data_IF_482827862524
#
_entry.id   IF_482827862524
#
_cell.length_a   1.000
_cell.length_b   1.000
_cell.length_c   1.000
_cell.angle_alpha   90.00
_cell.angle_beta   90.00
_cell.angle_gamma   90.00
#
_symmetry.space_group_name_H-M   'P 1'
#
loop_
_entity.id
_entity.type
_entity.pdbx_description
1 polymer ?
#
# COMPACT_ATOMS: atom_id res chain seq x y z
N UNK A 1 9.96 -23.28 -11.64
CA UNK A 1 8.12 -23.75 -11.75
C UNK A 1 7.94 -22.02 -11.04
N UNK A 2 7.22 -21.07 -12.36
CA UNK A 2 6.33 -20.08 -12.08
C UNK A 2 5.06 -20.35 -12.54
N UNK A 3 3.75 -18.97 -12.01
CA UNK A 3 2.90 -19.09 -11.80
C UNK A 3 2.17 -19.33 -13.75
N UNK A 4 1.68 -19.70 -13.83
CA UNK A 4 0.50 -19.16 -15.05
C UNK A 4 -1.01 -18.91 -15.02
N UNK A 5 -1.54 -18.43 -16.19
CA UNK A 5 -2.92 -18.89 -15.78
C UNK A 5 -3.93 -19.97 -16.02
N UNK A 6 -4.45 -20.14 -15.72
CA UNK A 6 -5.05 -21.19 -15.60
C UNK A 6 -7.01 -20.75 -16.38
N UNK A 7 -6.76 -20.36 -17.24
CA UNK A 7 -7.72 -19.29 -17.60
C UNK A 7 -7.69 -19.11 -19.19
N UNK A 8 -8.87 -20.04 -20.20
CA UNK A 8 -8.99 -19.87 -21.94
C UNK A 8 -9.25 -18.43 -21.79
N UNK A 9 -9.71 -17.56 -21.04
CA UNK A 9 -10.31 -15.76 -21.28
C UNK A 9 -9.03 -15.48 -21.20
N UNK A 10 -7.86 -14.89 -22.42
CA UNK A 10 -7.21 -13.78 -22.93
C UNK A 10 -7.54 -12.86 -23.59
N UNK A 11 -8.87 -12.32 -24.03
CA UNK A 11 -9.31 -11.84 -25.37
C UNK A 11 -8.94 -10.00 -24.67
N UNK A 12 -9.47 -9.71 -23.81
CA UNK A 12 -9.31 -8.43 -23.33
C UNK A 12 -8.09 -8.18 -22.85
N UNK A 13 -7.11 -8.87 -21.67
CA UNK A 13 -5.82 -8.41 -21.76
C UNK A 13 -5.02 -8.62 -22.51
N UNK A 14 -4.93 -9.75 -24.04
CA UNK A 14 -4.15 -9.39 -25.01
C UNK A 14 -4.08 -7.99 -25.70
N UNK A 15 -5.52 -7.61 -25.56
CA UNK A 15 -5.58 -5.85 -26.64
C UNK A 15 -5.30 -4.71 -25.48
N UNK A 16 -5.22 -5.27 -24.23
CA UNK A 16 -4.56 -4.35 -23.04
C UNK A 16 -3.16 -3.77 -23.57
N UNK A 17 -2.24 -5.40 -23.60
CA UNK A 17 -1.00 -5.98 -23.67
C UNK A 17 -0.87 -4.93 -24.80
N UNK A 18 -1.62 -5.60 -25.86
CA UNK A 18 -0.80 -4.75 -26.98
C UNK A 18 -0.94 -3.06 -27.47
N UNK A 19 -1.99 -2.70 -26.81
CA UNK A 19 -2.12 -0.93 -26.97
C UNK A 19 -0.94 -0.88 -26.14
N UNK A 20 -0.65 -1.00 -24.44
CA UNK A 20 0.38 -0.72 -23.66
C UNK A 20 1.77 -0.64 -24.76
N UNK A 21 2.22 -1.89 -25.42
CA UNK A 21 3.08 -1.76 -25.94
C UNK A 21 3.04 -0.93 -27.39
N UNK A 22 2.67 -0.86 -27.89
CA UNK A 22 1.92 0.50 -29.06
C UNK A 22 2.49 1.82 -28.75
N UNK A 23 1.70 2.18 -27.63
CA UNK A 23 1.51 2.95 -26.90
C UNK A 23 2.70 3.84 -25.93
N UNK A 24 4.35 2.65 -25.95
CA UNK A 24 4.98 3.07 -24.81
C UNK A 24 5.71 3.85 -25.00
N UNK A 25 6.14 5.03 -25.91
CA UNK A 25 7.15 6.43 -25.89
C UNK A 25 5.58 7.68 -25.49
N UNK A 26 4.57 7.23 -25.99
CA UNK A 26 3.44 7.90 -25.10
C UNK A 26 3.14 7.93 -23.80
N UNK A 27 3.41 6.59 -23.54
CA UNK A 27 2.84 6.16 -21.63
C UNK A 27 4.03 6.94 -20.77
N UNK A 28 5.73 6.82 -21.31
CA UNK A 28 6.45 7.10 -20.28
C UNK A 28 6.83 8.93 -20.97
N UNK A 29 6.13 9.22 -21.85
CA UNK A 29 5.75 10.59 -21.52
C UNK A 29 4.59 11.10 -21.04
N UNK A 30 3.91 10.51 -20.50
CA UNK A 30 2.34 11.14 -19.96
C UNK A 30 3.09 10.71 -18.42
N UNK A 31 3.70 9.55 -17.76
CA UNK A 31 4.42 9.80 -16.99
C UNK A 31 5.08 10.50 -16.22
N UNK A 32 5.97 10.60 -16.81
CA UNK A 32 7.27 11.71 -16.88
C UNK A 32 6.35 12.94 -16.67
N UNK A 33 5.29 13.67 -17.39
CA UNK A 33 4.91 14.70 -16.61
C UNK A 33 3.87 14.61 -15.73
N UNK A 34 3.15 13.37 -15.59
CA UNK A 34 2.38 13.20 -13.98
C UNK A 34 3.36 13.54 -13.36
N UNK A 35 4.58 13.18 -13.00
CA UNK A 35 5.53 12.78 -12.17
C UNK A 35 6.54 14.56 -11.75
N UNK A 36 5.94 15.41 -13.05
CA UNK A 36 6.96 16.81 -12.95
C UNK A 36 5.38 17.47 -11.98
N UNK A 37 4.21 17.32 -12.01
CA UNK A 37 3.12 18.00 -11.27
C UNK A 37 3.18 17.19 -9.93
N UNK A 38 3.03 16.09 -9.76
CA UNK A 38 2.75 15.08 -8.55
C UNK A 38 4.14 14.80 -7.95
N UNK A 39 4.72 14.64 -6.77
CA UNK A 39 5.77 14.29 -5.90
C UNK A 39 5.53 12.45 -5.66
N UNK A 40 6.23 11.72 -6.15
CA UNK A 40 6.42 10.55 -6.03
C UNK A 40 6.61 9.89 -4.40
N UNK A 41 6.11 9.05 -3.74
CA UNK A 41 6.54 8.45 -2.30
C UNK A 41 7.65 8.04 -2.32
N UNK A 42 8.64 8.35 -1.46
CA UNK A 42 9.80 7.64 -1.31
C UNK A 42 9.97 5.76 -1.86
N UNK A 43 8.89 5.41 -1.64
CA UNK A 43 8.62 3.61 -1.65
C UNK A 43 7.53 3.47 -1.59
N UNK A 44 7.17 2.50 -2.43
CA UNK A 44 5.23 2.50 -2.57
C UNK A 44 5.54 0.52 -2.81
N UNK A 45 4.51 -0.34 -2.78
CA UNK A 45 4.32 -1.57 -2.96
C UNK A 45 2.90 -1.86 -3.38
N UNK A 46 2.20 -2.26 -4.48
CA UNK A 46 1.32 -2.66 -5.10
C UNK A 46 0.79 -3.94 -5.09
N UNK A 47 -0.44 -4.46 -4.95
CA UNK A 47 -1.13 -5.49 -5.27
C UNK A 47 -1.68 -5.60 -6.20
N UNK A 48 -1.43 -6.57 -7.74
CA UNK A 48 -2.06 -6.42 -8.68
C UNK A 48 -2.39 -7.65 -9.27
N UNK A 49 -3.96 -8.02 -9.34
CA UNK A 49 -4.71 -9.66 -9.49
C UNK A 49 -4.89 -9.18 -11.61
N UNK A 50 -4.35 -10.14 -11.70
CA UNK A 50 -4.23 -10.53 -13.25
C UNK A 50 -6.01 -11.47 -13.42
N UNK A 51 -7.25 -11.30 -14.01
CA UNK A 51 -7.75 -12.58 -14.31
C UNK A 51 -8.45 -12.65 -15.30
N UNK A 52 -7.26 -12.52 -16.42
CA UNK A 52 -7.14 -12.61 -18.01
C UNK A 52 -8.10 -11.98 -18.70
N UNK A 53 -9.49 -11.20 -17.79
CA UNK A 53 -9.92 -10.11 -18.63
C UNK A 53 -10.08 -8.90 -17.89
N UNK A 54 -9.03 -8.53 -16.84
CA UNK A 54 -8.75 -7.42 -16.25
C UNK A 54 -7.48 -7.65 -15.60
N UNK A 55 -6.93 -5.79 -15.55
CA UNK A 55 -5.54 -6.15 -14.23
C UNK A 55 -5.44 -5.06 -13.64
N UNK A 56 -5.72 -5.38 -12.42
CA UNK A 56 -6.11 -3.93 -11.61
C UNK A 56 -5.39 -3.91 -10.77
N UNK A 57 -4.98 -2.72 -9.89
CA UNK A 57 -4.32 -2.94 -8.58
C UNK A 57 -5.63 -2.94 -7.42
N UNK A 58 -5.35 -3.91 -6.07
CA UNK A 58 -6.24 -3.95 -5.09
C UNK A 58 -5.65 -3.78 -3.76
N UNK A 59 -4.55 -3.25 -3.30
CA UNK A 59 -3.70 -2.72 -2.39
C UNK A 59 -2.82 -1.72 -3.28
N UNK A 60 -2.82 -0.66 -1.80
CA UNK A 60 -1.91 -0.06 -2.42
C UNK A 60 -0.60 0.51 -0.91
N UNK A 61 0.49 -0.49 -0.55
CA UNK A 61 0.95 -0.16 0.54
C UNK A 61 2.29 0.92 0.81
N UNK A 62 2.08 1.97 1.44
CA UNK A 62 2.62 3.04 1.65
C UNK A 62 4.55 2.76 2.45
N UNK A 63 4.20 1.34 3.30
CA UNK A 63 5.01 1.17 3.73
C UNK A 63 5.52 -0.60 4.03
N UNK A 64 5.94 -0.96 2.43
CA UNK A 64 6.14 -1.99 2.29
C UNK A 64 7.22 -2.99 3.22
N UNK A 65 6.36 -4.29 3.70
CA UNK A 65 7.33 -4.95 4.45
C UNK A 65 7.47 -6.28 3.81
N UNK A 66 8.07 -6.15 2.58
CA UNK A 66 8.66 -7.46 1.82
C UNK A 66 10.01 -7.22 1.05
N UNK A 67 10.81 -6.11 1.65
CA UNK A 67 11.70 -6.11 0.80
C UNK A 67 13.06 -6.74 0.44
N UNK A 68 12.80 -7.82 1.68
CA UNK A 68 14.14 -8.97 1.94
C UNK A 68 13.37 -10.39 0.36
N UNK A 69 12.15 -10.36 -0.06
CA UNK A 69 11.28 -11.18 -0.81
C UNK A 69 11.95 -10.35 -2.46
N UNK A 70 12.79 -9.47 -2.57
CA UNK A 70 13.56 -9.11 -3.77
C UNK A 70 14.70 -9.69 -4.20
N UNK A 71 14.53 -10.26 -5.21
CA UNK A 71 15.97 -11.00 -5.97
C UNK A 71 17.26 -10.24 -5.96
N UNK A 72 18.40 -10.91 -5.91
CA UNK A 72 19.92 -10.15 -5.57
C UNK A 72 19.24 -9.10 -6.95
N UNK A 73 19.37 -9.87 -8.31
CA UNK A 73 19.39 -9.01 -9.12
C UNK A 73 18.47 -7.69 -9.66
N UNK A 74 17.47 -7.79 -8.77
CA UNK A 74 17.07 -6.72 -8.80
C UNK A 74 17.19 -5.36 -7.39
N UNK A 75 18.71 -5.81 -6.40
CA UNK A 75 18.95 -5.21 -5.83
C UNK A 75 19.66 -3.91 -5.98
N UNK A 76 20.64 -3.73 -6.92
CA UNK A 76 21.55 -2.25 -7.45
C UNK A 76 20.22 -1.61 -8.20
N UNK A 77 19.06 -2.02 -9.10
CA UNK A 77 17.84 -1.34 -9.11
C UNK A 77 17.15 -0.28 -7.94
N UNK A 78 17.71 -1.25 -7.18
CA UNK A 78 16.55 -0.73 -6.07
C UNK A 78 17.42 0.62 -5.67
N UNK A 79 18.70 0.39 -5.34
CA UNK A 79 19.62 1.28 -4.31
C UNK A 79 19.78 2.02 -5.75
N UNK A 80 20.16 2.11 -6.88
CA UNK A 80 19.66 3.35 -7.59
C UNK A 80 18.54 4.03 -7.94
N UNK A 81 17.42 3.14 -7.64
CA UNK A 81 15.88 4.04 -7.19
C UNK A 81 15.78 4.74 -6.10
N UNK A 82 16.56 4.11 -5.05
CA UNK A 82 16.80 4.76 -3.79
C UNK A 82 17.47 6.18 -3.89
N UNK A 83 18.38 6.26 -4.37
CA UNK A 83 19.60 7.21 -4.51
C UNK A 83 18.77 8.95 -4.87
N UNK A 84 17.98 8.13 -6.29
CA UNK A 84 17.19 9.03 -7.46
C UNK A 84 15.82 9.86 -6.22
N UNK A 85 15.32 8.89 -5.64
CA UNK A 85 14.38 9.42 -4.36
C UNK A 85 14.83 9.92 -3.54
N UNK A 86 16.38 9.69 -3.07
CA UNK A 86 17.20 10.46 -1.80
C UNK A 86 17.03 12.06 -2.31
N UNK A 87 17.83 12.10 -3.26
CA UNK A 87 17.88 13.21 -4.37
C UNK A 87 17.01 14.19 -4.43
N UNK A 88 15.59 13.50 -4.25
CA UNK A 88 14.58 14.73 -5.11
C UNK A 88 13.85 15.14 -3.71
N UNK A 89 14.19 14.32 -2.57
CA UNK A 89 13.19 14.36 -1.21
C UNK A 89 14.57 15.34 -0.10
N UNK A 90 15.37 15.09 -0.03
CA UNK A 90 16.49 15.72 0.61
C UNK A 90 18.09 15.18 0.30
N UNK A 91 18.19 15.96 -0.75
CA UNK A 91 19.56 15.48 -1.50
C UNK A 91 21.21 15.86 -0.62
N UNK A 92 20.52 16.29 1.04
CA UNK A 92 21.90 16.78 1.83
C UNK A 92 21.96 15.48 2.89
N UNK A 93 20.79 15.10 2.89
CA UNK A 93 20.57 13.93 3.90
C UNK A 93 22.02 13.41 4.18
N UNK A 94 22.41 12.96 4.98
CA UNK A 94 23.41 12.35 5.41
C UNK A 94 23.01 11.19 6.22
N UNK A 95 22.26 11.38 7.10
CA UNK A 95 21.98 10.32 8.19
C UNK A 95 20.05 9.71 8.05
N UNK A 96 20.29 8.99 7.80
CA UNK A 96 18.42 8.28 7.64
C UNK A 96 18.30 7.38 9.03
N UNK A 97 17.17 7.95 9.53
CA UNK A 97 16.82 6.83 10.49
C UNK A 97 15.29 6.09 10.34
N UNK A 98 15.59 4.36 10.17
CA UNK A 98 14.08 3.93 9.79
C UNK A 98 13.16 3.27 11.19
N UNK A 99 12.40 3.72 11.04
CA UNK A 99 11.30 3.50 12.73
C UNK A 99 10.73 2.36 11.93
N UNK A 100 11.05 0.92 12.87
CA UNK A 100 9.64 -0.19 12.03
C UNK A 100 8.58 -0.26 12.76
N UNK A 101 7.72 -0.94 12.25
CA UNK A 101 6.53 -1.78 13.27
C UNK A 101 7.20 -2.20 14.75
N UNK A 102 6.32 -2.10 15.89
CA UNK A 102 6.56 -2.45 16.82
C UNK A 102 6.74 -4.12 17.15
N UNK A 103 7.00 -5.05 16.03
CA UNK A 103 6.59 -6.17 16.34
C UNK A 103 7.91 -6.36 16.53
N UNK A 104 8.81 -7.01 17.20
CA UNK A 104 9.93 -7.17 17.15
C UNK A 104 10.22 -9.00 17.24
N UNK A 105 9.04 -9.87 17.01
CA UNK A 105 8.93 -11.16 17.01
C UNK A 105 8.91 -11.83 15.80
N UNK A 106 8.44 -11.10 14.60
CA UNK A 106 8.53 -11.57 13.30
C UNK A 106 10.12 -11.37 12.46
N UNK A 107 10.27 -12.20 12.60
CA UNK A 107 11.89 -12.79 12.07
C UNK A 107 12.16 -12.41 10.46
N UNK A 108 10.81 -12.32 9.58
CA UNK A 108 11.12 -12.42 8.35
C UNK A 108 10.54 -10.77 8.26
N UNK A 109 9.91 -9.71 8.88
CA UNK A 109 9.52 -8.49 8.97
C UNK A 109 10.90 -7.23 9.34
N UNK A 110 11.45 -8.61 10.22
CA UNK A 110 13.15 -7.59 10.97
C UNK A 110 14.04 -8.13 9.68
N UNK A 111 14.37 -9.36 8.72
CA UNK A 111 14.94 -9.10 7.39
C UNK A 111 14.42 -8.42 6.24
N UNK A 112 13.04 -7.93 6.59
CA UNK A 112 12.34 -7.15 5.37
C UNK A 112 13.23 -5.42 6.21
N UNK A 113 13.43 -5.26 7.25
CA UNK A 113 14.33 -4.19 7.68
C UNK A 113 15.59 -4.21 7.54
N UNK A 114 15.96 -5.23 8.16
CA UNK A 114 17.47 -5.12 7.72
C UNK A 114 17.81 -4.72 6.34
N UNK A 115 17.42 -5.52 5.08
CA UNK A 115 16.87 -5.51 4.14
C UNK A 115 17.56 -4.09 3.16
N UNK A 116 15.91 -3.36 3.98
CA UNK A 116 15.93 -1.80 3.73
C UNK A 116 17.28 -1.15 3.89
N UNK A 117 17.49 -1.45 5.19
CA UNK A 117 18.70 -0.47 5.82
C UNK A 117 19.70 -0.88 4.26
N UNK A 118 20.34 -2.16 4.39
CA UNK A 118 21.19 -2.58 3.24
C UNK A 118 21.28 -1.49 2.03
N UNK A 119 19.80 -1.51 1.60
CA UNK A 119 19.42 -0.96 0.43
C UNK A 119 19.91 0.60 0.42
N UNK A 120 19.00 1.68 1.65
CA UNK A 120 19.47 2.86 1.68
C UNK A 120 21.10 3.24 2.02
N UNK A 121 21.87 2.04 2.75
CA UNK A 121 23.32 1.90 3.12
C UNK A 121 24.19 2.47 2.02
N UNK A 122 23.86 1.27 1.44
CA UNK A 122 24.83 1.43 -0.44
C UNK A 122 24.24 2.05 -1.18
N UNK A 123 22.81 2.99 -0.97
CA UNK A 123 22.56 4.31 -1.65
C UNK A 123 23.53 5.88 -0.95
N UNK A 124 24.35 5.12 -0.37
CA UNK A 124 25.41 6.39 0.81
C UNK A 124 24.80 6.87 1.78
N UNK A 125 23.80 6.42 2.30
CA UNK A 125 23.66 6.96 3.60
C UNK A 125 24.06 5.98 4.75
N UNK A 126 24.04 7.03 5.97
CA UNK A 126 24.41 6.45 7.16
C UNK A 126 23.44 6.02 7.69
N UNK A 127 22.83 4.72 8.05
CA UNK A 127 21.33 4.11 8.45
C UNK A 127 21.37 3.64 9.49
N UNK A 128 20.32 3.69 10.76
CA UNK A 128 19.96 3.01 11.79
C UNK A 128 18.64 2.69 11.99
N UNK A 129 18.36 2.33 13.01
CA UNK A 129 16.76 1.75 12.94
C UNK A 129 16.47 2.56 14.18
N UNK A 130 15.50 3.11 14.74
CA UNK A 130 14.96 3.49 15.38
C UNK A 130 13.75 2.70 16.06
N UNK A 131 13.73 2.02 17.20
CA UNK A 131 12.50 1.87 17.91
C UNK A 131 11.51 2.84 18.28
N UNK A 132 10.04 2.82 18.19
CA UNK A 132 9.35 3.31 19.03
C UNK A 132 8.80 2.75 19.89
N UNK A 133 8.98 1.36 20.36
CA UNK A 133 8.50 0.50 21.09
C UNK A 133 8.92 0.64 22.36
N UNK A 134 7.81 0.95 23.16
CA UNK A 134 8.03 1.38 24.93
C UNK A 134 9.07 0.14 25.73
N UNK A 135 8.86 -1.17 24.98
CA UNK A 135 9.43 -2.21 25.89
C UNK A 135 11.11 -2.09 25.44
N UNK A 136 11.53 -1.15 24.42
CA UNK A 136 12.52 -0.90 24.09
C UNK A 136 13.66 -0.11 24.90
N UNK A 137 14.08 -0.52 25.32
CA UNK A 137 14.75 0.34 26.44
C UNK A 137 16.50 1.27 26.57
N UNK A 138 16.83 0.14 25.64
CA UNK A 138 18.64 -0.22 25.47
C UNK A 138 18.60 -0.47 24.18
N UNK A 139 20.02 -0.89 23.73
CA UNK A 139 20.42 -0.72 22.42
C UNK A 139 20.09 -2.42 22.52
N UNK A 140 19.19 -3.11 21.27
CA UNK A 140 18.73 -4.22 22.03
C UNK A 140 19.17 -4.87 20.59
N UNK A 141 20.22 -5.90 20.26
CA UNK A 141 20.84 -6.68 18.81
C UNK A 141 19.80 -7.89 18.80
N UNK A 142 19.16 -8.32 17.50
CA UNK A 142 18.13 -9.17 17.80
C UNK A 142 19.49 -10.16 16.94
N UNK A 143 19.46 -11.29 16.56
CA UNK A 143 20.15 -12.24 15.71
C UNK A 143 19.03 -13.07 14.82
N UNK A 144 18.69 -13.00 13.41
CA UNK A 144 18.32 -13.52 12.87
C UNK A 144 18.13 -15.21 12.21
N UNK A 145 17.35 -15.76 11.84
CA UNK A 145 17.31 -17.42 11.30
C UNK A 145 18.56 -17.43 10.37
N UNK A 146 19.20 -16.47 9.82
CA UNK A 146 20.18 -16.36 8.95
C UNK A 146 21.60 -16.42 9.67
N UNK A 147 21.82 -16.07 10.48
CA UNK A 147 22.83 -15.74 11.73
C UNK A 147 23.50 -14.29 11.03
N UNK A 148 22.40 -13.33 10.51
CA UNK A 148 22.50 -12.06 10.68
C UNK A 148 22.04 -10.97 11.78
N UNK A 149 22.65 -9.96 11.90
CA UNK A 149 22.06 -9.08 13.19
C UNK A 149 21.63 -8.33 13.27
N UNK A 150 20.46 -7.31 13.21
CA UNK A 150 19.79 -6.12 13.26
C UNK A 150 19.64 -6.04 14.74
N UNK A 151 19.93 -4.20 14.93
CA UNK A 151 19.98 -3.64 16.31
C UNK A 151 19.00 -2.77 15.91
N UNK A 152 18.24 -2.88 17.00
CA UNK A 152 17.12 -1.68 17.36
C UNK A 152 18.02 -1.20 18.32
N UNK A 153 17.32 0.45 18.52
CA UNK A 153 17.63 1.65 19.23
C UNK A 153 16.37 2.05 19.95
N UNK A 154 16.10 2.55 21.25
CA UNK A 154 15.26 3.49 21.49
C UNK A 154 15.33 4.87 21.28
N UNK A 155 14.26 5.34 20.42
CA UNK A 155 14.66 6.88 19.87
C UNK A 155 14.49 7.46 21.38
N UNK A 156 15.32 8.76 20.91
CA UNK A 156 15.19 9.86 21.73
C UNK A 156 14.43 11.00 21.20
N UNK A 157 13.79 11.64 21.44
CA UNK A 157 12.76 12.88 21.54
C UNK A 157 13.61 14.57 22.04
N UNK A 158 14.33 14.68 21.42
CA UNK A 158 14.53 16.41 21.42
C UNK A 158 13.34 17.36 20.99
N UNK A 159 13.27 18.86 21.89
CA UNK A 159 12.49 19.86 21.46
C UNK A 159 11.60 19.78 19.85
N UNK A 160 12.38 18.91 19.03
CA UNK A 160 12.00 19.38 17.88
C UNK A 160 12.44 18.16 16.59
N UNK A 161 13.46 17.50 17.48
CA UNK A 161 14.01 16.78 16.31
C UNK A 161 13.50 14.77 17.26
N UNK A 162 13.77 13.91 16.76
CA UNK A 162 13.99 12.73 16.73
C UNK A 162 15.37 11.70 16.16
N UNK A 163 15.68 11.78 16.97
CA UNK A 163 17.22 11.17 16.57
C UNK A 163 17.37 9.48 17.70
N UNK A 164 18.87 9.62 17.54
CA UNK A 164 19.24 8.51 18.59
C UNK A 164 20.45 8.68 19.56
N UNK A 165 20.94 7.93 20.58
CA UNK A 165 22.19 8.24 20.82
C UNK A 165 23.23 8.75 19.84
N UNK A 166 23.86 10.34 20.04
CA UNK A 166 25.04 10.52 18.80
C UNK A 166 24.40 10.10 17.77
N UNK A 167 23.61 10.46 17.20
CA UNK A 167 22.62 10.45 15.69
C UNK A 167 21.65 11.15 15.62
N UNK A 168 21.67 12.22 14.72
CA UNK A 168 20.48 12.70 14.45
C UNK A 168 20.38 12.56 12.70
N UNK A 169 19.64 12.12 12.53
CA UNK A 169 18.88 12.20 11.24
C UNK A 169 18.21 13.34 10.37
N UNK A 170 18.36 13.22 9.27
CA UNK A 170 17.60 14.32 8.83
C UNK A 170 16.45 14.42 7.94
N UNK A 171 16.48 12.79 7.67
CA UNK A 171 15.74 12.14 7.04
C UNK A 171 14.85 10.73 7.63
N UNK A 172 13.80 10.84 8.66
CA UNK A 172 13.01 9.67 9.05
C UNK A 172 12.12 8.56 8.27
N UNK A 173 12.53 7.87 7.89
CA UNK A 173 11.80 7.19 7.31
C UNK A 173 11.01 5.71 7.66
N UNK A 174 9.74 5.74 7.86
CA UNK A 174 8.36 5.16 8.30
C UNK A 174 8.60 3.54 7.44
N UNK A 175 8.67 2.49 7.97
CA UNK A 175 8.50 1.32 7.88
C UNK A 175 7.24 0.78 8.67
N UNK A 176 6.84 1.64 9.64
CA UNK A 176 5.62 1.49 10.45
C UNK A 176 3.92 2.05 9.93
N UNK A 177 3.21 1.21 9.85
CA UNK A 177 1.89 1.50 8.90
C UNK A 177 1.02 2.91 9.80
N UNK A 178 1.48 2.93 10.84
CA UNK A 178 0.70 3.61 12.15
C UNK A 178 -0.78 3.56 12.50
N UNK A 179 -1.19 2.23 12.53
CA UNK A 179 -2.41 1.81 12.11
C UNK A 179 -3.47 1.99 13.61
N UNK A 180 -2.84 2.13 14.51
CA UNK A 180 -3.16 2.42 15.86
C UNK A 180 -3.34 3.71 16.37
N UNK A 181 -2.82 5.06 15.30
CA UNK A 181 -2.66 6.30 15.71
C UNK A 181 -1.12 7.10 15.54
N UNK A 182 -0.49 7.99 15.15
CA UNK A 182 0.53 8.63 15.06
C UNK A 182 1.04 8.36 16.58
N UNK A 183 1.65 8.03 16.95
CA UNK A 183 1.95 8.42 18.44
C UNK A 183 2.60 9.61 18.21
N UNK A 184 2.61 10.58 19.71
CA UNK A 184 3.36 12.20 19.85
C UNK A 184 4.58 12.29 19.65
N UNK A 185 5.16 10.80 20.10
CA UNK A 185 6.88 11.35 19.67
C UNK A 185 7.33 11.54 18.13
N UNK A 186 6.48 11.24 16.95
CA UNK A 186 6.75 11.52 16.28
C UNK A 186 5.64 13.00 15.41
N UNK A 187 4.52 13.23 16.28
CA UNK A 187 4.45 14.71 15.99
C UNK A 187 5.12 15.65 15.57
N UNK A 188 4.65 16.77 15.11
CA UNK A 188 5.33 18.05 15.56
C UNK A 188 6.95 18.18 15.03
N UNK A 189 7.31 17.58 13.89
CA UNK A 189 8.74 17.33 13.63
C UNK A 189 9.14 17.86 12.45
N UNK A 190 9.30 19.73 12.21
CA UNK A 190 8.84 20.86 11.16
C UNK A 190 10.94 20.67 10.96
N UNK A 191 11.60 20.06 11.90
CA UNK A 191 13.56 20.12 10.86
C UNK A 191 13.70 18.74 10.22
N UNK A 192 12.44 17.89 10.19
CA UNK A 192 13.13 16.54 9.53
C UNK A 192 11.84 15.94 9.08
N UNK A 193 12.86 15.15 7.60
CA UNK A 193 11.59 14.88 6.75
C UNK A 193 10.92 13.69 7.50
N UNK A 194 9.35 13.44 7.27
CA UNK A 194 9.18 11.66 7.78
C UNK A 194 8.72 11.58 6.64
N UNK A 195 9.19 10.25 6.58
CA UNK A 195 8.16 9.48 4.85
C UNK A 195 8.15 8.17 5.00
N UNK A 196 6.97 7.82 4.42
CA UNK A 196 5.94 8.71 4.42
C UNK A 196 5.35 9.93 5.26
N UNK A 197 4.98 10.95 5.00
CA UNK A 197 3.97 11.87 5.58
C UNK A 197 3.01 11.56 6.70
N UNK A 198 2.64 12.17 7.94
CA UNK A 198 1.98 11.02 8.83
C UNK A 198 0.20 10.96 7.94
N UNK A 199 -0.24 11.80 7.45
CA UNK A 199 -1.00 12.08 7.13
C UNK A 199 -1.75 10.53 6.29
N UNK A 200 -0.70 10.16 5.51
CA UNK A 200 -0.39 8.90 4.29
C UNK A 200 -0.93 7.35 5.58
N UNK A 201 -0.64 7.84 7.10
CA UNK A 201 -0.86 6.89 8.35
C UNK A 201 -2.11 6.11 7.96
N UNK A 202 -2.36 4.80 7.82
CA UNK A 202 -2.88 4.32 8.20
C UNK A 202 -4.58 4.53 9.01
N UNK A 203 -4.26 5.25 10.23
CA UNK A 203 -5.40 5.93 10.84
C UNK A 203 -5.64 6.80 10.26
N UNK A 204 -5.47 7.45 9.36
CA UNK A 204 -6.08 9.03 8.78
C UNK A 204 -6.60 8.93 7.55
N UNK A 205 -6.23 7.90 6.21
CA UNK A 205 -6.36 7.80 5.43
C UNK A 205 -7.93 7.14 4.94
N UNK A 206 -8.57 7.45 4.05
CA UNK A 206 -9.42 6.72 3.40
C UNK A 206 -9.49 6.04 2.25
N UNK A 207 -9.93 4.94 2.44
CA UNK A 207 -9.99 4.11 1.21
C UNK A 207 -10.33 4.41 -0.35
N UNK A 208 -12.17 4.69 0.44
CA UNK A 208 -12.68 5.84 -0.57
C UNK A 208 -12.25 6.92 -1.38
N UNK A 209 -11.51 7.79 -0.89
CA UNK A 209 -10.34 9.01 -1.55
C UNK A 209 -9.41 8.06 -2.09
N UNK A 210 -8.56 7.32 -1.69
CA UNK A 210 -7.34 6.28 -2.40
C UNK A 210 -8.55 5.77 -3.83
N UNK A 211 -9.60 5.29 -4.17
CA UNK A 211 -10.37 5.01 -5.17
C UNK A 211 -10.56 5.84 -6.14
N UNK A 212 -11.23 7.02 -5.43
CA UNK A 212 -11.50 8.05 -6.19
C UNK A 212 -10.56 8.73 -6.99
N UNK A 213 -9.18 9.41 -6.29
CA UNK A 213 -8.49 9.02 -6.97
C UNK A 213 -7.62 8.46 -8.40
N UNK A 214 -7.28 7.23 -7.72
CA UNK A 214 -7.19 5.90 -8.47
C UNK A 214 -8.05 5.79 -10.27
N UNK A 215 -9.16 5.85 -9.66
CA UNK A 215 -10.68 6.37 -10.74
C UNK A 215 -10.40 7.34 -11.74
N UNK A 216 -9.72 8.46 -11.08
CA UNK A 216 -9.54 9.87 -12.21
C UNK A 216 -8.34 9.45 -12.89
N UNK A 217 -7.37 8.91 -12.34
CA UNK A 217 -6.40 8.66 -13.37
C UNK A 217 -6.58 7.64 -14.21
N UNK A 218 -6.77 6.62 -13.86
CA UNK A 218 -7.37 5.45 -14.77
C UNK A 218 -7.96 6.04 -15.70
N UNK A 219 -9.35 6.91 -15.62
CA UNK A 219 -10.07 7.34 -16.51
C UNK A 219 -9.43 8.41 -17.35
N UNK A 220 -8.40 8.62 -16.85
CA UNK A 220 -7.39 10.11 -18.28
C UNK A 220 -6.66 8.91 -18.57
N UNK A 221 -5.49 8.41 -17.68
CA UNK A 221 -4.92 7.07 -18.83
C UNK A 221 -5.60 6.50 -19.90
N UNK A 222 -6.84 5.81 -19.51
CA UNK A 222 -7.56 5.24 -20.75
C UNK A 222 -7.92 5.91 -21.53
N UNK A 223 -8.33 7.17 -21.57
CA UNK A 223 -8.63 8.21 -22.69
C UNK A 223 -7.60 8.10 -23.85
N UNK A 224 -5.72 8.02 -23.10
CA UNK A 224 -4.71 8.80 -24.03
C UNK A 224 -4.38 7.69 -24.41
N UNK A 225 -5.10 6.04 -23.92
CA UNK A 225 -4.48 4.96 -24.96
C UNK A 225 -5.99 4.43 -25.65
N UNK A 226 -6.81 5.23 -25.37
CA UNK A 226 -8.00 4.55 -26.43
C UNK A 226 -8.44 3.21 -25.81
N UNK A 227 -8.11 2.77 -24.32
CA UNK A 227 -8.56 1.73 -23.53
C UNK A 227 -10.11 1.71 -22.64
N UNK A 228 -10.93 0.59 -22.34
CA UNK A 228 -11.54 0.90 -21.52
C UNK A 228 -11.50 1.19 -20.15
N UNK A 229 -11.29 2.05 -19.44
CA UNK A 229 -10.87 2.44 -17.95
C UNK A 229 -11.13 1.43 -17.09
N UNK A 230 -12.27 0.64 -17.10
CA UNK A 230 -12.68 -0.41 -16.65
C UNK A 230 -11.56 -2.19 -16.34
N UNK A 231 -11.15 -2.08 -17.59
CA UNK A 231 -10.13 -2.83 -17.39
C UNK A 231 -8.89 -3.00 -16.33
N UNK A 232 -8.58 -1.98 -16.06
CA UNK A 232 -7.15 -1.29 -15.03
C UNK A 232 -7.81 -0.68 -13.64
N UNK A 233 -9.43 -0.06 -13.65
CA UNK A 233 -9.79 0.15 -12.48
C UNK A 233 -11.11 -0.49 -12.20
N UNK A 234 -11.15 -1.04 -10.77
CA UNK A 234 -11.92 -1.78 -9.88
C UNK A 234 -13.51 -0.59 -9.98
N UNK A 235 -14.34 -1.30 -10.07
CA UNK A 235 -15.31 -0.28 -9.85
C UNK A 235 -15.91 -0.02 -8.42
N UNK A 236 -16.27 0.91 -7.65
CA UNK A 236 -16.09 0.77 -6.27
C UNK A 236 -17.66 1.48 -6.11
N UNK A 237 -18.02 1.98 -4.82
CA UNK A 237 -18.99 2.55 -4.44
C UNK A 237 -19.26 3.13 -2.62
N UNK A 238 -19.19 3.47 -2.11
CA UNK A 238 -19.58 3.64 -0.60
C UNK A 238 -20.74 4.18 -0.22
N UNK A 239 -20.60 4.06 0.99
CA UNK A 239 -21.93 3.71 2.61
C UNK A 239 -21.69 4.64 3.22
N UNK A 240 -22.21 5.27 3.86
CA UNK A 240 -21.97 6.06 5.38
C UNK A 240 -21.43 5.03 6.62
N UNK A 241 -22.00 5.68 8.01
CA UNK A 241 -22.01 4.66 8.97
C UNK A 241 -22.54 3.18 8.42
N UNK A 242 -22.31 2.12 9.10
CA UNK A 242 -22.97 0.99 9.17
C UNK A 242 -22.67 0.46 10.35
N UNK A 243 -23.70 0.24 11.53
CA UNK A 243 -23.59 -0.74 12.04
C UNK A 243 -24.31 -2.19 12.18
N UNK A 244 -23.41 -2.71 11.91
CA UNK A 244 -23.56 -4.21 12.08
C UNK A 244 -24.04 -5.23 13.17
N UNK A 245 -24.01 -4.72 14.08
CA UNK A 245 -24.80 -4.99 15.74
C UNK A 245 -26.29 -4.57 15.53
N UNK A 246 -26.41 -3.35 15.48
CA UNK A 246 -28.17 -2.84 15.46
C UNK A 246 -28.60 -2.99 14.18
N UNK A 247 -27.93 -3.09 13.13
CA UNK A 247 -28.72 -3.13 11.86
C UNK A 247 -28.89 -2.06 11.01
N UNK A 248 -28.31 -0.91 11.73
CA UNK A 248 -28.24 0.44 11.46
C UNK A 248 -27.47 0.77 10.16
N UNK A 249 -27.89 1.11 9.16
CA UNK A 249 -27.04 1.75 8.00
C UNK A 249 -26.90 0.36 6.81
N UNK A 250 -27.43 -0.58 7.23
CA UNK A 250 -27.84 -2.11 6.37
C UNK A 250 -28.36 -1.76 5.45
N UNK A 251 -29.57 -0.88 5.32
CA UNK A 251 -30.27 -0.80 3.67
C UNK A 251 -29.35 0.15 2.97
N UNK A 252 -28.38 1.31 3.33
CA UNK A 252 -27.16 1.94 2.35
C UNK A 252 -26.84 0.91 2.20
N UNK A 253 -25.59 0.00 2.58
CA UNK A 253 -24.90 -0.98 2.53
C UNK A 253 -25.91 -2.09 1.00
N UNK A 254 -26.68 -2.61 1.27
CA UNK A 254 -27.41 -3.79 -0.01
C UNK A 254 -27.60 -2.98 -0.74
N UNK A 255 -28.21 -1.16 -0.93
CA UNK A 255 -28.30 -1.03 -1.90
C UNK A 255 -27.00 -0.25 -2.63
N UNK A 256 -26.08 -0.16 -2.07
CA UNK A 256 -24.61 0.15 -2.83
C UNK A 256 -24.51 -1.19 -3.49
N UNK A 257 -24.25 -2.39 -2.48
CA UNK A 257 -23.84 -3.69 -3.76
C UNK A 257 -24.65 -4.07 -4.31
N UNK A 258 -26.41 -3.70 -4.65
CA UNK A 258 -26.97 -4.52 -5.41
C UNK A 258 -26.39 -3.90 -6.92
N UNK A 259 -26.31 -2.36 -7.02
CA UNK A 259 -26.10 -1.34 -7.85
C UNK A 259 -24.76 -1.14 -8.49
N UNK A 260 -23.75 -2.06 -7.53
CA UNK A 260 -22.30 -2.17 -7.52
C UNK A 260 -22.35 -3.55 -8.75
N UNK A 261 -22.88 -4.57 -7.98
CA UNK A 261 -23.01 -6.09 -8.66
C UNK A 261 -23.58 -5.76 -9.89
N UNK A 262 -24.56 -5.02 -10.08
CA UNK A 262 -25.65 -4.90 -11.43
C UNK A 262 -24.48 -3.99 -12.43
N UNK A 263 -23.81 -3.09 -12.56
CA UNK A 263 -22.61 -2.76 -13.17
C UNK A 263 -21.94 -3.69 -13.07
N UNK A 264 -21.20 -4.36 -12.67
CA UNK A 264 -20.49 -5.38 -12.90
C UNK A 264 -20.82 -6.81 -13.96
N UNK A 265 -22.54 -7.45 -13.68
CA UNK A 265 -23.13 -8.09 -13.95
C UNK A 265 -22.92 -7.54 -15.72
N UNK A 266 -22.85 -6.27 -16.14
CA UNK A 266 -23.11 -5.38 -17.35
C UNK A 266 -21.52 -5.30 -18.16
N UNK A 267 -20.56 -5.19 -17.47
CA UNK A 267 -19.14 -5.61 -17.75
C UNK A 267 -19.00 -6.82 -18.05
N UNK A 268 -19.69 -8.07 -17.53
CA UNK A 268 -18.89 -8.79 -17.93
C UNK A 268 -20.14 -9.70 -18.83
N UNK A 269 -21.71 -9.21 -19.33
CA UNK A 269 -21.96 -9.19 -20.15
C UNK A 269 -20.88 -8.95 -21.23
N UNK A 270 -20.89 -7.32 -21.41
CA UNK A 270 -19.92 -7.29 -22.67
C UNK A 270 -19.12 -7.49 -22.99
N UNK A 271 -18.06 -8.31 -22.30
CA UNK A 271 -16.71 -9.00 -22.44
C UNK A 271 -16.95 -10.64 -22.59
N UNK A 272 -18.36 -11.35 -22.83
CA UNK A 272 -18.53 -12.78 -22.36
C UNK A 272 -18.05 -13.36 -21.24
N UNK A 273 -17.88 -12.53 -20.63
CA UNK A 273 -17.22 -13.19 -19.12
C UNK A 273 -18.54 -13.94 -18.35
N UNK A 274 -18.34 -15.25 -18.05
CA UNK A 274 -19.36 -15.98 -17.51
C UNK A 274 -19.00 -16.58 -15.76
N UNK A 275 -17.72 -15.80 -15.20
CA UNK A 275 -17.55 -15.92 -13.81
C UNK A 275 -18.43 -15.16 -13.22
N UNK A 276 -18.93 -15.88 -11.99
CA UNK A 276 -19.73 -15.15 -11.16
C UNK A 276 -19.36 -13.74 -10.01
N UNK A 277 -19.63 -12.84 -10.29
CA UNK A 277 -19.40 -11.19 -9.82
C UNK A 277 -19.44 -11.19 -8.45
N UNK A 278 -18.28 -10.40 -7.89
CA UNK A 278 -18.96 -10.76 -6.40
C UNK A 278 -18.24 -8.82 -6.20
N UNK A 279 -18.52 -8.52 -4.67
CA UNK A 279 -18.23 -7.21 -4.33
C UNK A 279 -17.15 -7.62 -3.02
N UNK A 280 -16.09 -7.13 -2.53
CA UNK A 280 -15.92 -6.74 -1.59
C UNK A 280 -16.20 -5.54 -0.61
N UNK A 281 -16.88 -5.94 0.56
CA UNK A 281 -17.64 -4.12 1.28
C UNK A 281 -15.92 -4.18 2.25
N UNK A 282 -15.42 -3.24 2.43
CA UNK A 282 -14.31 -2.99 3.33
C UNK A 282 -15.23 -1.42 4.35
N UNK A 283 -14.55 -1.42 5.48
CA UNK A 283 -14.22 -0.78 6.31
C UNK A 283 -13.48 0.45 5.88
N UNK A 284 -14.18 1.56 5.70
CA UNK A 284 -12.87 3.22 4.95
C UNK A 284 -11.77 3.20 5.66
N UNK A 285 -11.64 3.29 7.03
CA UNK A 285 -10.55 3.30 7.60
C UNK A 285 -10.13 2.47 8.13
N UNK A 286 -10.38 1.02 7.80
CA UNK A 286 -10.05 -0.14 8.39
C UNK A 286 -8.35 -0.64 8.21
N UNK A 287 -7.99 -0.88 9.22
CA UNK A 287 -6.24 -1.62 9.06
C UNK A 287 -6.04 -3.34 8.63
N UNK A 288 -5.41 -3.57 8.06
CA UNK A 288 -4.46 -5.36 8.06
C UNK A 288 -5.90 -6.45 7.93
N UNK A 289 -6.39 -5.75 7.10
CA UNK A 289 -7.56 -6.65 6.12
C UNK A 289 -8.68 -6.88 7.46
N UNK A 290 -8.64 -6.26 8.80
CA UNK A 290 -9.77 -6.22 9.35
C UNK A 290 -10.89 -5.68 8.40
N UNK A 291 -12.06 -5.92 8.76
CA UNK A 291 -13.34 -5.32 8.18
C UNK A 291 -13.79 -5.32 7.01
N UNK A 292 -13.84 -6.61 6.66
CA UNK A 292 -13.11 -6.99 4.56
C UNK A 292 -13.94 -8.36 5.01
N UNK A 293 -15.48 -8.49 3.98
CA UNK A 293 -15.93 -9.50 3.74
C UNK A 293 -16.22 -9.77 2.10
N UNK A 294 -16.58 -10.57 1.51
CA UNK A 294 -16.63 -10.84 0.05
C UNK A 294 -18.29 -10.90 -0.23
N UNK A 295 -18.82 -10.47 -0.71
CA UNK A 295 -20.76 -10.56 -1.41
C UNK A 295 -20.75 -11.13 -2.62
N UNK A 296 -21.69 -11.96 -2.74
CA UNK A 296 -21.83 -12.67 -4.26
C UNK A 296 -23.25 -12.19 -4.70
N UNK A 297 -24.11 -12.12 -3.71
CA UNK A 297 -25.99 -11.57 -3.58
C UNK A 297 -25.87 -11.05 -2.53
N UNK A 298 -26.56 -9.88 -2.48
CA UNK A 298 -27.44 -8.71 -1.78
C UNK A 298 -28.03 -9.79 -0.83
N UNK A 299 -28.92 -10.78 -0.63
CA UNK A 299 -28.84 -11.73 0.28
C UNK A 299 -27.98 -12.31 1.32
N UNK A 300 -26.67 -12.30 1.04
CA UNK A 300 -25.61 -12.71 1.66
C UNK A 300 -25.25 -11.64 3.07
N UNK A 301 -25.92 -10.72 2.59
CA UNK A 301 -26.08 -9.50 3.79
C UNK A 301 -27.22 -9.65 4.93
N UNK A 302 -27.98 -10.95 4.63
CA UNK A 302 -29.13 -10.59 5.58
C UNK A 302 -28.63 -11.90 6.44
N UNK A 303 -27.40 -12.96 6.17
CA UNK A 303 -27.29 -14.24 6.27
C UNK A 303 -26.03 -14.19 7.29
N UNK A 304 -25.66 -12.82 7.45
CA UNK A 304 -24.23 -12.63 8.17
C UNK A 304 -24.25 -13.35 9.64
N UNK A 305 -23.34 -14.00 10.00
CA UNK A 305 -22.89 -15.07 11.20
C UNK A 305 -22.37 -14.06 12.05
N UNK A 306 -22.44 -14.48 13.48
CA UNK A 306 -21.24 -13.95 14.65
C UNK A 306 -20.23 -13.66 14.42
N UNK A 307 -19.93 -14.52 13.92
CA UNK A 307 -17.78 -13.94 13.49
C UNK A 307 -17.59 -13.06 12.39
N UNK A 308 -18.58 -13.39 11.36
CA UNK A 308 -18.89 -12.06 10.24
C UNK A 308 -18.97 -10.24 10.77
N UNK A 309 -20.27 -10.49 11.51
CA UNK A 309 -20.32 -9.09 12.42
C UNK A 309 -19.34 -8.40 13.27
N UNK A 310 -19.01 -9.20 14.03
CA UNK A 310 -17.67 -9.39 14.99
C UNK A 310 -16.37 -8.97 14.19
N UNK A 311 -16.27 -9.32 12.71
CA UNK A 311 -14.92 -8.83 12.21
C UNK A 311 -15.41 -7.90 11.18
N UNK A 312 -16.79 -7.05 11.09
CA UNK A 312 -17.08 -6.00 10.34
C UNK A 312 -17.42 -5.08 11.86
N UNK A 313 -17.36 -4.92 12.82
CA UNK A 313 -17.38 -4.21 13.78
C UNK A 313 -16.31 -2.95 14.01
N UNK A 314 -15.61 -2.94 12.80
CA UNK A 314 -14.14 -2.61 13.27
C UNK A 314 -14.18 -0.86 13.24
#
# INVERSE_FOLDING_TARGET
MVPHLVTALTGPINELEQRILDSMPAIERWFRLEWMEHTPPIYTSVDIRNAGFKLAPVDTNLFPGGWNNLTTAMLPLAVQAAQAAIEKICPEAKNLLIIPENHTRNTFYLTNVLQLQRIFSTAGLNVRIGSINPEIKDVTPITLPNGENIVLEPVVRSKRRLGLKDFDPCTILLNNDLSAGAPGILEELHEQFLLPPLHAGWSVRRKSTHFQSYEEVAKRFGKMLGIDPWLINPMFNQCGEVNFAEGTGMECLRSNVDALLTKIKRKYKEYGINEKPFVVVKADNGTYGMGIMTVRDVSDLDQLNRKTRNKMSV
#
